data_IF_603122261399
#
_entry.id   IF_603122261399
#
_cell.length_a   1.000
_cell.length_b   1.000
_cell.length_c   1.000
_cell.angle_alpha   90.00
_cell.angle_beta   90.00
_cell.angle_gamma   90.00
#
_symmetry.space_group_name_H-M   'P 1'
#
loop_
_entity.id
_entity.type
_entity.pdbx_description
1 polymer ?
#
# COMPACT_ATOMS: atom_id res chain seq x y z
N UNK A 1 5.41 -28.98 3.42
CA UNK A 1 4.82 -29.93 4.00
C UNK A 1 4.81 -29.33 5.61
N UNK A 2 3.90 -29.48 6.46
CA UNK A 2 4.28 -29.43 7.75
C UNK A 2 4.67 -30.96 8.44
N UNK A 3 5.59 -31.21 9.29
CA UNK A 3 5.24 -32.69 9.70
C UNK A 3 5.81 -32.62 11.12
N UNK A 4 5.34 -33.47 12.22
CA UNK A 4 5.21 -33.46 13.68
C UNK A 4 6.47 -34.49 14.08
N UNK A 5 7.26 -35.55 13.40
CA UNK A 5 7.68 -36.47 13.10
C UNK A 5 8.97 -35.88 12.63
N UNK A 6 9.90 -36.20 13.29
CA UNK A 6 11.91 -36.50 13.21
C UNK A 6 12.12 -37.11 12.23
N UNK A 7 12.83 -36.80 11.28
CA UNK A 7 13.41 -37.76 10.91
C UNK A 7 14.67 -38.47 11.45
N UNK A 8 15.34 -39.49 11.16
CA UNK A 8 16.19 -40.68 11.73
C UNK A 8 17.54 -39.26 12.01
N UNK A 9 17.82 -39.59 13.61
CA UNK A 9 19.14 -38.68 13.88
C UNK A 9 18.30 -37.24 14.20
N UNK A 10 17.24 -36.67 14.30
CA UNK A 10 16.69 -35.49 14.19
C UNK A 10 15.56 -35.97 15.94
N UNK A 11 15.94 -34.78 16.81
CA UNK A 11 14.95 -34.69 17.59
C UNK A 11 13.79 -33.26 17.84
N UNK A 12 12.47 -33.31 17.69
CA UNK A 12 11.48 -32.55 17.54
C UNK A 12 10.89 -32.54 19.14
N UNK A 13 11.05 -31.81 19.71
CA UNK A 13 10.49 -31.83 21.09
C UNK A 13 8.50 -31.53 21.00
N UNK A 14 8.34 -32.53 21.98
CA UNK A 14 6.61 -31.93 22.32
C UNK A 14 5.80 -30.65 22.19
N UNK A 15 5.12 -30.88 21.00
CA UNK A 15 4.46 -29.78 20.41
C UNK A 15 5.12 -29.22 19.49
N UNK A 16 6.23 -29.30 19.05
CA UNK A 16 7.51 -28.91 17.99
C UNK A 16 6.70 -29.15 17.12
N UNK A 17 7.36 -28.69 15.64
CA UNK A 17 7.08 -29.21 14.17
C UNK A 17 7.94 -28.49 13.78
N UNK A 18 8.48 -29.70 12.35
CA UNK A 18 9.47 -28.94 11.21
C UNK A 18 8.87 -28.95 9.78
N UNK A 19 9.02 -27.87 9.46
CA UNK A 19 8.53 -27.32 8.10
C UNK A 19 9.59 -27.67 6.72
N UNK A 20 9.29 -29.16 6.11
CA UNK A 20 9.76 -29.29 5.05
C UNK A 20 9.62 -29.41 3.81
N UNK A 21 10.82 -28.43 2.79
CA UNK A 21 10.54 -27.92 1.66
C UNK A 21 11.38 -26.65 0.71
N UNK A 22 11.53 -26.34 0.00
CA UNK A 22 12.32 -25.36 -0.28
C UNK A 22 11.53 -23.92 -0.02
N UNK A 23 12.21 -23.08 0.52
CA UNK A 23 12.07 -22.04 1.65
C UNK A 23 12.72 -20.71 0.34
N UNK A 24 12.40 -20.10 -0.37
CA UNK A 24 12.02 -18.70 -1.35
C UNK A 24 11.92 -17.55 -0.09
N UNK A 25 12.73 -16.94 0.46
CA UNK A 25 13.13 -15.66 0.79
C UNK A 25 12.73 -14.35 -0.06
N UNK A 26 11.89 -13.67 -0.52
CA UNK A 26 11.98 -12.45 -1.15
C UNK A 26 12.59 -11.42 0.17
N UNK A 27 13.46 -10.64 -0.03
CA UNK A 27 14.29 -9.83 0.93
C UNK A 27 14.35 -8.56 0.29
N UNK A 28 14.12 -7.49 0.85
CA UNK A 28 14.05 -6.21 -0.09
C UNK A 28 13.69 -5.94 -0.82
N UNK A 29 12.38 -6.42 -1.01
CA UNK A 29 11.22 -6.15 -2.30
C UNK A 29 10.74 -4.82 -1.73
N UNK A 30 11.24 -4.02 -3.06
CA UNK A 30 10.91 -2.56 -3.76
C UNK A 30 9.17 -2.84 -3.98
N UNK A 31 8.51 -2.62 -2.61
CA UNK A 31 6.86 -3.00 -2.48
C UNK A 31 6.13 -1.54 -2.58
N UNK A 32 5.94 -0.85 -4.02
CA UNK A 32 5.21 0.10 -4.55
C UNK A 32 3.36 -0.21 -4.44
N UNK A 33 2.77 0.82 -4.27
CA UNK A 33 1.42 0.86 -4.40
C UNK A 33 0.59 2.71 -5.14
N UNK A 34 0.26 2.62 -6.20
CA UNK A 34 -0.27 4.13 -6.55
C UNK A 34 -1.74 4.18 -5.76
N UNK A 35 -2.21 4.74 -5.26
CA UNK A 35 -3.52 5.59 -5.18
C UNK A 35 -3.61 7.18 -5.75
N UNK A 36 -4.99 6.86 -6.62
CA UNK A 36 -5.11 8.54 -7.46
C UNK A 36 -6.68 8.29 -7.12
N UNK A 37 -7.44 9.73 -7.68
CA UNK A 37 -8.64 10.15 -7.75
C UNK A 37 -9.21 10.23 -9.23
N UNK A 38 -10.08 9.20 -9.31
CA UNK A 38 -10.81 9.68 -10.61
C UNK A 38 -12.33 10.04 -10.87
N UNK A 39 -12.33 10.21 -11.82
CA UNK A 39 -14.21 10.85 -12.07
C UNK A 39 -14.97 9.64 -13.00
N UNK A 40 -15.54 9.08 -12.20
CA UNK A 40 -16.54 8.07 -12.39
C UNK A 40 -17.74 8.33 -12.59
N UNK A 41 -18.56 9.06 -13.98
CA UNK A 41 -19.54 8.80 -14.09
C UNK A 41 -19.87 10.74 -13.11
N UNK A 42 -19.09 11.50 -13.77
CA UNK A 42 -19.26 12.55 -13.08
C UNK A 42 -18.83 12.81 -10.93
N UNK A 43 -18.65 11.58 -10.71
CA UNK A 43 -18.48 11.39 -9.09
C UNK A 43 -17.03 10.97 -8.23
N UNK A 44 -16.13 12.08 -7.98
CA UNK A 44 -15.07 11.52 -7.49
C UNK A 44 -14.65 10.19 -6.32
N UNK A 45 -13.89 9.26 -6.96
CA UNK A 45 -13.32 8.09 -6.24
C UNK A 45 -11.99 7.85 -6.06
N UNK A 46 -11.60 7.36 -4.87
CA UNK A 46 -10.38 7.03 -4.89
C UNK A 46 -10.13 5.49 -5.40
N UNK A 47 -9.41 5.68 -6.21
CA UNK A 47 -8.75 4.27 -6.38
C UNK A 47 -7.73 3.78 -5.71
N UNK A 48 -7.20 2.16 -5.61
CA UNK A 48 -5.30 1.62 -5.96
C UNK A 48 -5.09 1.41 -6.77
N UNK A 49 -4.06 0.98 -7.14
CA UNK A 49 -3.76 0.44 -8.15
C UNK A 49 -1.67 0.01 -8.29
N UNK A 50 -1.25 -0.82 -9.06
CA UNK A 50 0.13 -0.40 -9.77
C UNK A 50 0.40 1.15 -9.96
N UNK A 51 2.06 1.35 -9.59
CA UNK A 51 2.39 2.64 -9.68
C UNK A 51 2.37 3.59 -11.19
N UNK A 52 2.31 2.40 -12.08
CA UNK A 52 2.16 2.72 -13.22
C UNK A 52 1.22 3.30 -13.90
N UNK A 53 -0.09 2.21 -13.70
CA UNK A 53 -1.57 2.66 -14.07
C UNK A 53 -1.82 3.89 -13.47
N UNK A 54 -2.13 3.74 -11.68
CA UNK A 54 -2.51 4.96 -11.56
C UNK A 54 -1.72 6.67 -11.85
N UNK A 55 -0.27 6.64 -12.42
CA UNK A 55 0.31 7.43 -12.68
C UNK A 55 -0.51 7.77 -14.42
N UNK A 56 -0.21 6.90 -14.75
CA UNK A 56 -0.98 7.39 -16.23
C UNK A 56 -2.54 7.72 -16.32
N UNK A 57 -3.60 7.22 -15.53
CA UNK A 57 -5.28 6.93 -15.22
C UNK A 57 -5.05 8.28 -14.47
N UNK A 58 -4.98 8.34 -13.91
CA UNK A 58 -5.39 9.53 -12.61
C UNK A 58 -4.78 11.02 -12.63
N UNK A 59 -5.02 12.00 -12.71
CA UNK A 59 -4.38 13.02 -12.87
C UNK A 59 -3.85 13.72 -11.64
N UNK A 60 -4.57 13.63 -10.13
CA UNK A 60 -4.20 13.29 -9.18
C UNK A 60 -4.02 11.84 -8.43
N UNK A 61 -2.55 11.94 -7.95
CA UNK A 61 -2.22 10.85 -7.42
C UNK A 61 -0.76 10.76 -5.98
N UNK A 62 -0.57 9.96 -5.67
CA UNK A 62 0.84 9.33 -5.00
C UNK A 62 0.76 7.69 -4.97
N UNK A 63 2.37 8.08 -5.04
CA UNK A 63 3.08 6.79 -4.64
C UNK A 63 3.47 6.32 -3.28
N UNK A 64 3.26 5.06 -3.10
CA UNK A 64 3.56 4.95 -1.54
C UNK A 64 4.44 3.73 -1.43
N UNK A 65 5.33 3.23 -0.17
CA UNK A 65 5.61 2.39 0.06
C UNK A 65 5.40 1.78 1.88
N UNK A 66 5.51 0.83 2.00
CA UNK A 66 5.25 0.24 3.63
C UNK A 66 6.46 1.37 4.57
N UNK A 67 5.61 1.89 5.66
CA UNK A 67 6.52 2.79 6.15
C UNK A 67 5.96 2.91 7.85
N UNK A 68 6.22 3.78 8.26
CA UNK A 68 5.90 4.39 9.44
C UNK A 68 4.70 5.54 9.84
N UNK A 69 4.01 6.06 8.81
CA UNK A 69 3.49 7.11 9.19
C UNK A 69 1.73 6.38 9.14
N UNK A 70 1.19 6.73 9.91
CA UNK A 70 -0.11 6.00 10.31
C UNK A 70 -0.69 6.39 9.33
N UNK A 71 -1.65 5.09 9.46
CA UNK A 71 -3.23 5.53 8.18
C UNK A 71 -4.14 6.81 8.63
N UNK A 72 -4.31 6.87 9.57
CA UNK A 72 -5.51 7.80 9.82
C UNK A 72 -4.46 9.40 9.75
N UNK A 73 -3.17 9.65 10.05
CA UNK A 73 -2.38 10.72 9.85
C UNK A 73 -2.23 10.99 8.42
N UNK A 74 -2.15 9.61 7.16
CA UNK A 74 -1.81 10.47 5.92
C UNK A 74 -3.51 10.44 5.96
N UNK A 75 -4.54 9.92 5.81
CA UNK A 75 -5.76 10.14 5.21
C UNK A 75 -5.99 11.32 5.68
N UNK A 76 -6.07 11.55 6.90
CA UNK A 76 -6.60 12.82 7.56
C UNK A 76 -5.94 14.42 6.58
N UNK A 77 -4.33 13.95 5.99
CA UNK A 77 -3.63 15.16 5.18
C UNK A 77 -3.86 15.38 4.08
N UNK A 78 -4.48 14.00 3.24
CA UNK A 78 -4.98 14.18 1.91
C UNK A 78 -6.47 14.33 2.09
N UNK A 79 -6.84 13.94 2.76
CA UNK A 79 -8.64 15.19 3.10
C UNK A 79 -8.72 16.03 3.28
N UNK A 80 -7.56 17.27 3.50
CA UNK A 80 -7.72 18.65 3.97
C UNK A 80 -7.11 18.92 2.67
N UNK A 81 -6.42 18.46 1.57
CA UNK A 81 -6.04 18.85 0.54
C UNK A 81 -7.05 18.39 -0.82
N UNK A 82 -7.37 17.64 -0.93
CA UNK A 82 -8.73 17.13 -1.63
C UNK A 82 -10.25 16.59 -1.19
N UNK A 83 -10.34 17.16 -0.21
CA UNK A 83 -11.73 17.21 0.32
C UNK A 83 -12.55 15.48 0.12
N UNK A 84 -12.04 14.61 0.19
CA UNK A 84 -12.51 13.30 -0.31
C UNK A 84 -12.79 12.91 1.24
N UNK A 85 -13.55 11.92 1.43
CA UNK A 85 -14.02 11.80 3.03
C UNK A 85 -12.52 10.97 3.69
N UNK A 86 -12.96 11.19 4.63
CA UNK A 86 -11.37 10.20 5.81
C UNK A 86 -11.93 8.40 5.33
N UNK A 87 -13.20 8.08 5.17
CA UNK A 87 -13.48 6.71 5.21
C UNK A 87 -13.52 6.01 3.92
N UNK A 88 -13.32 6.71 2.52
CA UNK A 88 -13.37 6.15 1.57
C UNK A 88 -11.49 6.64 1.22
N UNK A 89 -10.66 7.29 2.10
CA UNK A 89 -9.04 7.37 2.06
C UNK A 89 -8.75 5.81 3.00
N UNK A 90 -9.24 5.82 3.92
CA UNK A 90 -8.88 4.49 4.95
C UNK A 90 -9.24 3.59 3.95
N UNK A 91 -10.67 3.26 3.09
CA UNK A 91 -10.50 1.84 2.56
C UNK A 91 -9.67 1.88 1.39
N UNK A 92 -8.76 2.59 1.01
CA UNK A 92 -8.25 2.10 -0.12
C UNK A 92 -6.35 2.56 -0.11
N UNK A 93 -5.55 3.04 1.61
CA UNK A 93 -4.72 3.02 1.80
C UNK A 93 -4.38 1.83 2.12
N UNK A 94 -3.34 1.57 2.12
CA UNK A 94 -2.57 0.20 3.12
C UNK A 94 -2.53 0.28 4.20
N UNK A 95 -1.93 -0.69 5.53
CA UNK A 95 -1.58 -0.13 6.62
C UNK A 95 0.01 1.53 6.30
N UNK A 96 0.43 1.05 7.90
CA UNK A 96 1.29 2.10 7.72
C UNK A 96 2.27 2.14 6.43
N UNK A 97 2.30 3.27 6.06
CA UNK A 97 3.09 3.65 4.62
C UNK A 97 3.48 4.82 4.77
N UNK A 98 4.59 5.41 4.25
CA UNK A 98 4.96 6.52 3.30
C UNK A 98 4.52 6.80 2.11
N UNK A 99 5.02 8.04 1.74
CA UNK A 99 4.60 9.02 0.34
C UNK A 99 6.31 9.13 0.22
N UNK A 100 6.02 8.23 -1.28
CA UNK A 100 7.47 8.72 -2.12
C UNK A 100 7.66 9.57 -3.23
N UNK A 101 6.30 9.52 -3.98
CA UNK A 101 6.16 10.37 -4.75
C UNK A 101 5.23 10.62 -4.91
N UNK A 102 4.37 11.94 -5.26
CA UNK A 102 3.14 12.40 -4.97
C UNK A 102 2.84 13.71 -6.33
N UNK A 103 1.57 13.92 -6.77
CA UNK A 103 0.96 15.02 -7.79
C UNK A 103 -0.21 15.30 -7.40
N UNK A 104 -0.35 16.21 -6.82
CA UNK A 104 -1.48 17.03 -6.47
C UNK A 104 -2.11 15.82 -5.37
N UNK A 105 -2.26 15.44 -4.48
CA UNK A 105 -2.80 14.66 -3.36
C UNK A 105 -2.40 15.12 -1.65
N UNK A 106 -1.61 15.34 -1.95
CA UNK A 106 -0.20 15.78 -0.45
C UNK A 106 -0.34 17.78 -0.19
N UNK A 107 0.39 17.76 -2.01
CA UNK A 107 0.37 19.45 -2.16
C UNK A 107 -1.11 19.73 -3.11
N UNK A 108 -1.47 20.82 -3.21
CA UNK A 108 -2.42 21.79 -4.07
C UNK A 108 -1.35 21.44 -5.63
N UNK A 109 -1.90 20.97 -6.96
CA UNK A 109 -1.29 21.13 -7.82
C UNK A 109 -0.98 22.66 -8.44
N UNK A 110 0.15 22.68 -8.76
CA UNK A 110 0.70 24.01 -9.63
C UNK A 110 -0.59 25.01 -10.18
N UNK A 111 -0.99 26.11 -9.76
CA UNK A 111 -2.22 26.56 -10.33
C UNK A 111 -1.25 26.61 -12.12
N UNK A 112 -2.07 26.65 -12.58
CA UNK A 112 -1.95 26.46 -14.52
C UNK A 112 -2.42 28.52 -14.54
N UNK A 113 -0.96 29.18 -14.02
CA UNK A 113 -1.33 30.15 -14.98
C UNK A 113 -1.30 30.44 -16.20
N UNK A 114 -2.80 31.25 -16.88
CA UNK A 114 -3.11 30.58 -18.41
C UNK A 114 -2.46 30.81 -19.34
#
# INVERSE_FOLDING_TARGET
QVSKSAQTGEFVGKGAFVIRGQRTWYKDMDVRIGIGIIAVNGVPMVVSGTPDHVQNMCPRYAILTPGQTKKDQLANKIYRNTGLSTDDLLAVLPGACDVIEEHGMLTPPPSEEE
#
